data_IF_231208514321
#
_entry.id   IF_231208514321
#
_cell.length_a   1.000
_cell.length_b   1.000
_cell.length_c   1.000
_cell.angle_alpha   90.00
_cell.angle_beta   90.00
_cell.angle_gamma   90.00
#
_symmetry.space_group_name_H-M   'P 1'
#
loop_
_entity.id
_entity.type
_entity.pdbx_description
1 polymer ?
#
# COMPACT_ATOMS: atom_id res chain seq x y z
N UNK A 1 1.91 6.72 33.60
CA UNK A 1 0.99 7.48 32.60
C UNK A 1 0.93 6.59 31.35
N UNK A 2 -0.34 6.34 30.95
CA UNK A 2 -0.02 5.36 29.69
C UNK A 2 -0.09 6.28 28.20
N UNK A 3 0.52 6.03 27.19
CA UNK A 3 -0.08 7.09 26.30
C UNK A 3 -0.54 6.15 25.34
N UNK A 4 -1.54 6.83 24.70
CA UNK A 4 -2.43 6.15 24.05
C UNK A 4 -2.61 7.04 22.69
N UNK A 5 -2.90 6.22 21.53
CA UNK A 5 -3.04 6.91 20.19
C UNK A 5 -4.68 6.49 19.94
N UNK A 6 -5.11 7.56 19.70
CA UNK A 6 -6.30 7.68 18.38
C UNK A 6 -6.53 7.66 17.33
N UNK A 7 -6.42 7.02 16.28
CA UNK A 7 -6.85 7.05 14.91
C UNK A 7 -8.15 7.35 14.48
N UNK A 8 -8.09 8.47 13.72
CA UNK A 8 -9.70 9.16 13.11
C UNK A 8 -8.98 9.17 11.07
N UNK A 9 -10.20 8.73 10.75
CA UNK A 9 -10.17 8.91 9.39
C UNK A 9 -11.17 10.21 9.07
N UNK A 10 -11.26 10.28 7.64
CA UNK A 10 -12.14 11.26 7.02
C UNK A 10 -13.72 10.96 7.73
N UNK A 11 -13.88 9.56 7.77
CA UNK A 11 -15.10 9.04 8.18
C UNK A 11 -15.66 9.46 9.67
N UNK A 12 -14.73 9.46 10.37
CA UNK A 12 -14.93 10.03 11.79
C UNK A 12 -15.44 11.66 11.86
N UNK A 13 -15.05 12.54 10.96
CA UNK A 13 -15.72 13.83 10.29
C UNK A 13 -17.11 14.09 10.91
N UNK A 14 -18.05 13.70 11.80
CA UNK A 14 -19.32 13.99 11.72
C UNK A 14 -20.22 15.32 11.37
N UNK A 15 -19.22 16.25 10.72
CA UNK A 15 -19.47 17.38 10.24
C UNK A 15 -19.91 17.29 8.52
N UNK A 16 -19.37 16.32 8.08
CA UNK A 16 -19.25 16.16 7.03
C UNK A 16 -20.37 15.20 6.06
N UNK A 17 -21.13 15.29 5.30
CA UNK A 17 -21.94 14.33 4.58
C UNK A 17 -21.14 13.57 3.71
N UNK A 18 -21.98 12.66 3.23
CA UNK A 18 -21.17 11.47 2.62
C UNK A 18 -20.64 11.68 0.92
N UNK A 19 -21.26 13.13 0.26
CA UNK A 19 -20.70 13.60 -0.78
C UNK A 19 -19.77 14.60 -0.73
N UNK A 20 -19.54 15.48 0.57
CA UNK A 20 -19.08 16.44 0.94
C UNK A 20 -17.28 15.42 0.94
N UNK A 21 -17.83 14.17 1.78
CA UNK A 21 -15.97 13.27 1.94
C UNK A 21 -15.70 12.83 0.46
N UNK A 22 -16.39 12.64 -0.52
CA UNK A 22 -16.47 12.26 -1.68
C UNK A 22 -15.65 13.13 -2.64
N UNK A 23 -16.13 14.38 -2.78
CA UNK A 23 -15.46 15.38 -3.46
C UNK A 23 -14.56 15.92 -2.52
N UNK A 24 -13.95 15.95 -1.32
CA UNK A 24 -12.62 16.03 -0.08
C UNK A 24 -11.48 15.12 -0.90
N UNK A 25 -11.87 13.60 -1.04
CA UNK A 25 -11.14 12.46 -1.84
C UNK A 25 -10.89 12.92 -2.67
N UNK A 26 -11.69 13.27 -3.98
CA UNK A 26 -11.49 13.18 -5.16
C UNK A 26 -10.43 14.16 -5.54
N UNK A 27 -10.78 15.60 -4.53
CA UNK A 27 -9.45 16.40 -4.66
C UNK A 27 -8.26 16.28 -4.64
N UNK A 28 -7.74 15.39 -3.93
CA UNK A 28 -6.88 14.53 -3.72
C UNK A 28 -5.69 14.19 -4.77
N UNK A 29 -4.64 14.10 -5.16
CA UNK A 29 -3.56 13.59 -6.06
C UNK A 29 -3.82 11.91 -5.49
N UNK A 30 -4.17 11.01 -6.68
CA UNK A 30 -4.89 9.80 -6.60
C UNK A 30 -3.49 8.55 -5.64
N UNK A 31 -2.17 9.00 -5.48
CA UNK A 31 -1.06 8.37 -4.50
C UNK A 31 -1.44 8.90 -2.83
N UNK A 32 -2.31 9.67 -2.85
CA UNK A 32 -2.21 10.68 -1.68
C UNK A 32 -3.46 10.34 -0.85
N UNK A 33 -4.57 10.14 -1.58
CA UNK A 33 -5.80 9.74 -1.54
C UNK A 33 -5.73 8.96 0.03
N UNK A 34 -5.12 7.72 0.09
CA UNK A 34 -5.60 6.40 1.40
C UNK A 34 -4.95 7.35 2.19
N UNK A 35 -3.87 8.08 2.55
CA UNK A 35 -3.00 8.60 3.25
C UNK A 35 -3.69 9.50 3.82
N UNK A 36 -4.79 10.38 3.20
CA UNK A 36 -5.09 11.49 3.59
C UNK A 36 -6.82 11.12 3.62
N UNK A 37 -7.69 10.31 3.51
CA UNK A 37 -8.28 10.29 3.96
C UNK A 37 -8.32 9.25 5.00
N UNK A 38 -7.40 8.09 4.53
CA UNK A 38 -7.46 6.72 5.97
C UNK A 38 -6.57 7.03 6.87
N UNK A 39 -5.75 7.75 6.79
CA UNK A 39 -4.40 8.19 7.74
C UNK A 39 -3.54 6.66 7.64
N UNK A 40 -3.48 6.34 6.41
CA UNK A 40 -2.47 4.95 6.01
C UNK A 40 -1.74 5.29 4.59
N UNK A 41 -0.16 5.12 5.25
CA UNK A 41 0.51 5.04 5.90
C UNK A 41 0.45 6.30 7.19
N UNK A 42 0.94 6.24 8.11
CA UNK A 42 1.55 7.61 8.88
C UNK A 42 2.61 7.79 8.67
N UNK A 43 2.68 9.09 8.98
CA UNK A 43 3.98 9.98 8.93
C UNK A 43 5.25 8.96 9.87
N UNK A 44 5.98 8.36 9.25
CA UNK A 44 7.25 8.00 9.25
C UNK A 44 6.95 6.01 9.53
N UNK A 45 6.09 5.91 9.05
CA UNK A 45 6.07 4.19 8.58
C UNK A 45 5.69 3.78 6.87
N UNK A 46 5.99 5.31 6.65
CA UNK A 46 5.92 5.18 4.89
C UNK A 46 6.04 3.21 4.19
N UNK A 47 5.28 3.48 3.33
CA UNK A 47 4.84 2.76 2.16
C UNK A 47 6.64 3.38 1.32
N UNK A 48 7.15 2.37 1.03
CA UNK A 48 8.71 2.89 0.69
C UNK A 48 8.81 2.65 -0.89
N UNK A 49 7.56 2.08 -1.21
CA UNK A 49 7.14 1.85 -2.54
C UNK A 49 6.02 2.77 -3.23
N UNK A 50 6.07 3.37 -3.94
CA UNK A 50 4.52 4.83 -4.32
C UNK A 50 3.88 4.10 -5.12
N UNK A 51 4.02 2.14 -5.88
CA UNK A 51 3.37 1.91 -6.39
C UNK A 51 2.08 1.02 -5.37
N UNK A 52 1.04 0.77 -5.99
CA UNK A 52 -0.41 0.11 -4.94
C UNK A 52 -0.35 -1.35 -5.26
N UNK A 53 -0.47 -2.17 -4.53
CA UNK A 53 -0.30 -3.34 -4.64
C UNK A 53 -1.33 -3.67 -6.17
N UNK A 54 -2.52 -3.21 -5.66
CA UNK A 54 -3.85 -3.90 -6.79
C UNK A 54 -3.45 -3.25 -8.26
N UNK A 55 -2.40 -2.38 -8.47
CA UNK A 55 -2.09 -2.09 -9.51
C UNK A 55 -1.02 -3.03 -9.93
N UNK A 56 -0.63 -4.07 -9.50
CA UNK A 56 0.58 -4.41 -10.15
C UNK A 56 0.63 -6.34 -10.04
N UNK A 57 -0.72 -6.82 -8.45
CA UNK A 57 -0.95 -7.68 -8.27
C UNK A 57 -1.63 -8.32 -9.54
N UNK A 58 -2.14 -9.57 -9.89
CA UNK A 58 -2.37 -10.31 -11.16
C UNK A 58 -2.88 -12.06 -10.38
N UNK A 59 -3.96 -12.73 -11.08
CA UNK A 59 -3.94 -13.84 -10.42
C UNK A 59 -3.29 -14.63 -10.88
N UNK A 60 -2.87 -15.79 -10.61
CA UNK A 60 -1.69 -16.75 -11.32
C UNK A 60 -1.67 -17.23 -12.31
N UNK A 61 -1.10 -17.39 -12.98
CA UNK A 61 -0.99 -18.09 -14.52
C UNK A 61 0.03 -19.05 -14.76
N UNK A 62 0.22 -19.99 -15.84
CA UNK A 62 1.15 -20.50 -16.12
C UNK A 62 1.87 -19.91 -17.40
N UNK A 63 3.69 -19.67 -17.20
CA UNK A 63 3.89 -19.05 -18.29
C UNK A 63 4.14 -19.92 -19.30
N UNK A 64 3.96 -18.83 -20.97
CA UNK A 64 4.72 -19.82 -21.82
C UNK A 64 6.68 -20.37 -21.12
N UNK A 65 7.11 -21.49 -22.22
CA UNK A 65 8.36 -21.60 -21.74
C UNK A 65 9.25 -20.74 -22.48
N UNK A 66 9.12 -20.40 -23.84
CA UNK A 66 9.96 -19.22 -24.14
C UNK A 66 9.85 -17.92 -23.16
N UNK A 67 9.22 -17.83 -21.91
CA UNK A 67 8.76 -16.03 -21.44
C UNK A 67 10.12 -16.25 -20.69
N UNK A 68 10.73 -14.66 -20.56
CA UNK A 68 12.14 -14.77 -20.27
C UNK A 68 12.17 -14.60 -18.74
N UNK A 69 12.68 -14.80 -17.78
CA UNK A 69 12.19 -14.59 -16.22
C UNK A 69 13.94 -13.90 -15.30
N UNK A 70 13.69 -13.67 -14.51
CA UNK A 70 14.45 -12.81 -13.80
C UNK A 70 14.43 -13.48 -12.17
N UNK A 71 15.61 -13.96 -12.02
CA UNK A 71 15.96 -14.86 -10.67
C UNK A 71 16.82 -13.53 -9.74
N UNK A 72 16.42 -13.91 -8.62
CA UNK A 72 16.60 -12.82 -7.36
C UNK A 72 16.77 -13.63 -6.21
N UNK A 73 17.62 -13.58 -5.59
CA UNK A 73 18.83 -13.66 -4.24
C UNK A 73 18.73 -13.31 -3.14
N UNK A 74 18.16 -13.10 -2.04
CA UNK A 74 18.49 -12.85 -0.83
C UNK A 74 19.18 -13.96 0.25
N UNK A 75 20.26 -14.24 0.47
CA UNK A 75 21.12 -14.97 1.61
C UNK A 75 21.16 -14.54 2.58
N UNK A 76 20.80 -15.27 3.40
CA UNK A 76 20.57 -14.79 5.23
C UNK A 76 21.09 -15.95 5.93
N UNK A 77 22.02 -15.96 6.84
CA UNK A 77 22.76 -16.76 7.72
C UNK A 77 22.02 -16.27 9.18
N UNK A 78 22.31 -14.66 9.55
CA UNK A 78 21.59 -14.35 11.08
C UNK A 78 19.85 -14.22 10.60
N UNK A 79 19.68 -14.18 8.80
CA UNK A 79 18.50 -13.72 8.90
C UNK A 79 17.89 -14.47 7.59
N UNK A 80 16.39 -14.61 7.87
CA UNK A 80 15.72 -15.82 6.69
C UNK A 80 16.31 -15.35 5.51
N UNK A 81 16.46 -16.49 4.34
CA UNK A 81 17.11 -16.68 2.99
C UNK A 81 15.79 -16.39 2.09
N UNK A 82 15.88 -15.09 1.28
CA UNK A 82 14.30 -15.34 0.42
C UNK A 82 15.15 -15.54 -1.00
N UNK A 83 14.04 -16.21 -2.01
CA UNK A 83 14.29 -16.41 -3.15
C UNK A 83 13.24 -15.67 -4.46
N UNK A 84 13.33 -15.11 -5.37
CA UNK A 84 12.03 -14.93 -6.10
C UNK A 84 12.28 -15.04 -7.60
N UNK A 85 11.52 -15.60 -8.24
CA UNK A 85 11.83 -15.59 -9.68
C UNK A 85 10.36 -14.95 -10.05
N UNK A 86 11.06 -13.49 -11.34
CA UNK A 86 10.52 -12.71 -11.31
C UNK A 86 10.27 -12.90 -13.25
N UNK A 87 8.67 -12.84 -13.50
CA UNK A 87 8.30 -12.87 -15.19
C UNK A 87 6.80 -12.04 -15.49
#
# INVERSE_FOLDING_TARGET
MSRHVTFMTIDDAGHYSPEQRAEIIAAYPEHEREARAKGIPVLGSGRIFPVLEETIACEPFKLPRWWPRIGALDFGWDHPSAAVELA
#
